data_IF_539427429569
#
_entry.id   IF_539427429569
#
_cell.length_a   1.000
_cell.length_b   1.000
_cell.length_c   1.000
_cell.angle_alpha   90.00
_cell.angle_beta   90.00
_cell.angle_gamma   90.00
#
_symmetry.space_group_name_H-M   'P 1'
#
loop_
_entity.id
_entity.type
_entity.pdbx_description
1 polymer ?
#
# COMPACT_ATOMS: atom_id res chain seq x y z
N UNK A 1 -28.08 28.89 -23.38
CA UNK A 1 -28.71 27.96 -23.19
C UNK A 1 -28.64 27.36 -22.04
N UNK A 2 -28.71 27.20 -20.74
CA UNK A 2 -28.86 26.61 -19.65
C UNK A 2 -29.69 27.15 -18.81
N UNK A 3 -30.64 27.62 -18.97
CA UNK A 3 -32.19 28.21 -17.99
C UNK A 3 -33.27 28.00 -17.91
N UNK A 4 -33.74 26.85 -18.36
CA UNK A 4 -35.08 26.05 -18.26
C UNK A 4 -35.42 24.67 -18.13
N UNK A 5 -35.05 24.53 -16.66
CA UNK A 5 -35.10 23.13 -16.29
C UNK A 5 -35.34 23.64 -14.89
N UNK A 6 -36.36 24.15 -14.07
CA UNK A 6 -36.57 24.59 -13.15
C UNK A 6 -38.43 24.45 -13.14
N UNK A 7 -39.10 23.48 -13.71
CA UNK A 7 -40.26 23.09 -13.48
C UNK A 7 -40.68 22.63 -12.21
N UNK A 8 -41.00 23.34 -10.99
CA UNK A 8 -41.27 22.83 -9.90
C UNK A 8 -42.27 21.83 -10.16
N UNK A 9 -41.71 20.40 -9.85
CA UNK A 9 -42.70 19.35 -9.76
C UNK A 9 -42.10 18.74 -8.08
N UNK A 10 -43.47 18.27 -7.66
CA UNK A 10 -43.18 17.56 -6.57
C UNK A 10 -42.43 16.08 -5.93
N UNK A 11 -41.69 16.45 -5.38
CA UNK A 11 -41.14 15.33 -4.96
C UNK A 11 -41.00 14.40 -4.85
N UNK A 12 -40.89 14.05 -6.60
CA UNK A 12 -41.36 12.45 -6.30
C UNK A 12 -40.36 11.93 -6.53
N UNK A 13 -39.84 11.04 -5.30
CA UNK A 13 -38.92 10.33 -4.60
C UNK A 13 -37.82 9.55 -5.95
N UNK A 14 -37.34 10.21 -6.33
CA UNK A 14 -36.11 9.40 -7.58
C UNK A 14 -35.69 7.86 -6.97
N UNK A 15 -36.67 6.70 -7.67
CA UNK A 15 -35.81 5.46 -7.58
C UNK A 15 -34.63 5.54 -7.57
N UNK A 16 -34.05 4.77 -6.55
CA UNK A 16 -32.25 4.75 -6.62
C UNK A 16 -31.91 2.99 -6.64
N UNK A 17 -31.03 2.73 -7.21
CA UNK A 17 -30.17 2.17 -7.04
C UNK A 17 -29.50 1.15 -6.15
N UNK A 18 -29.47 0.29 -5.44
CA UNK A 18 -28.86 -0.58 -4.45
C UNK A 18 -27.75 -1.29 -4.67
N UNK A 19 -26.36 -0.34 -4.65
CA UNK A 19 -25.36 -1.58 -4.35
C UNK A 19 -24.75 -2.14 -3.15
N UNK A 20 -24.70 -3.45 -2.69
CA UNK A 20 -24.44 -4.00 -1.50
C UNK A 20 -22.92 -4.75 -1.92
N UNK A 21 -21.85 -4.05 -0.99
CA UNK A 21 -20.86 -5.05 -1.08
C UNK A 21 -19.54 -4.19 0.14
N UNK A 22 -18.53 -5.31 0.12
CA UNK A 22 -17.54 -4.62 0.98
C UNK A 22 -16.53 -3.53 0.04
N UNK A 23 -16.82 -3.82 -1.14
CA UNK A 23 -15.74 -2.49 -1.90
C UNK A 23 -14.44 -2.38 -1.60
N UNK A 24 -13.75 -3.23 -1.52
CA UNK A 24 -12.34 -3.36 -1.21
C UNK A 24 -11.17 -3.90 -2.46
N UNK A 25 -10.20 -3.20 -2.93
CA UNK A 25 -10.15 -1.49 -2.70
C UNK A 25 -10.88 -1.17 -3.24
N UNK A 26 -11.85 0.11 -3.36
CA UNK A 26 -12.28 0.63 -4.41
C UNK A 26 -11.84 1.38 -5.21
N UNK A 27 -12.30 0.92 -6.68
CA UNK A 27 -11.25 1.07 -7.93
C UNK A 27 -12.27 1.12 -9.34
N UNK A 28 -11.27 1.66 -10.59
CA UNK A 28 -12.15 1.66 -11.70
C UNK A 28 -13.05 1.35 -11.73
N UNK A 29 -12.63 -0.67 -11.78
CA UNK A 29 -14.42 -1.49 -12.24
C UNK A 29 -15.06 -0.88 -11.62
N UNK A 30 -15.05 -0.97 -9.66
CA UNK A 30 -16.23 -0.31 -9.59
C UNK A 30 -17.24 0.68 -9.65
N UNK A 31 -16.33 1.96 -10.06
CA UNK A 31 -16.48 2.78 -10.18
C UNK A 31 -17.47 2.79 -11.53
N UNK A 32 -16.74 2.34 -12.44
CA UNK A 32 -17.75 1.98 -13.78
C UNK A 32 -18.65 1.40 -13.91
N UNK A 33 -18.98 0.54 -13.01
CA UNK A 33 -20.48 -0.55 -12.51
C UNK A 33 -21.34 0.29 -12.36
N UNK A 34 -21.18 1.48 -11.71
CA UNK A 34 -21.65 2.26 -10.60
C UNK A 34 -22.31 3.69 -11.79
N UNK A 35 -20.90 4.03 -12.46
CA UNK A 35 -21.42 4.83 -13.19
C UNK A 35 -22.43 4.74 -14.52
N UNK A 36 -22.35 3.17 -14.86
CA UNK A 36 -23.46 2.72 -15.59
C UNK A 36 -25.03 3.06 -15.12
N UNK A 37 -25.09 3.13 -14.01
CA UNK A 37 -26.68 3.46 -13.33
C UNK A 37 -26.42 4.93 -13.65
N UNK A 38 -25.79 5.88 -13.27
CA UNK A 38 -25.50 7.15 -12.97
C UNK A 38 -26.34 7.50 -14.21
N UNK A 39 -25.41 7.11 -15.36
CA UNK A 39 -25.77 7.58 -16.86
C UNK A 39 -26.74 7.60 -17.46
N UNK A 40 -27.87 6.33 -16.70
CA UNK A 40 -29.29 6.11 -17.17
C UNK A 40 -30.20 7.06 -16.21
N UNK A 41 -29.39 8.15 -15.67
CA UNK A 41 -30.18 9.31 -14.75
C UNK A 41 -30.61 8.65 -13.70
N UNK A 42 -30.12 7.88 -12.91
CA UNK A 42 -31.01 7.44 -11.66
C UNK A 42 -29.50 7.41 -10.25
N UNK A 43 -29.97 7.43 -9.71
CA UNK A 43 -29.64 8.12 -8.21
C UNK A 43 -28.97 6.70 -7.32
N UNK A 44 -27.95 6.40 -6.85
CA UNK A 44 -27.45 5.62 -6.56
C UNK A 44 -27.32 5.33 -4.93
N UNK A 45 -27.62 4.37 -4.05
CA UNK A 45 -26.86 4.03 -2.91
C UNK A 45 -25.50 3.13 -2.55
N UNK A 46 -25.38 3.27 -2.29
CA UNK A 46 -23.83 2.66 -2.23
C UNK A 46 -23.67 1.91 -0.95
N UNK A 47 -24.03 0.63 -0.23
CA UNK A 47 -24.38 -0.10 1.43
C UNK A 47 -22.88 -0.41 1.48
N UNK A 48 -22.07 -0.37 2.40
CA UNK A 48 -20.83 -0.52 2.70
C UNK A 48 -20.90 -1.55 3.90
N UNK A 49 -20.52 -3.00 3.54
CA UNK A 49 -20.96 -3.73 4.41
C UNK A 49 -19.61 -3.77 5.51
N UNK A 50 -19.82 -4.07 6.74
CA UNK A 50 -18.81 -3.51 8.16
C UNK A 50 -18.00 -4.86 8.66
N UNK A 51 -17.28 -5.16 7.56
CA UNK A 51 -16.50 -6.41 7.95
C UNK A 51 -15.39 -6.07 8.74
N UNK A 52 -15.09 -7.38 9.13
CA UNK A 52 -13.68 -7.58 10.10
C UNK A 52 -12.48 -7.40 9.14
N UNK A 53 -11.49 -6.32 9.87
CA UNK A 53 -10.09 -6.26 9.15
C UNK A 53 -9.21 -7.33 9.77
N UNK A 54 -8.70 -7.80 8.15
CA UNK A 54 -7.48 -8.60 8.31
C UNK A 54 -6.43 -8.87 6.86
N UNK A 55 -6.06 -9.27 6.63
CA UNK A 55 -4.90 -9.29 5.76
C UNK A 55 -5.27 -9.58 4.14
N UNK A 56 -6.51 -10.29 4.51
CA UNK A 56 -7.43 -10.29 2.63
C UNK A 56 -8.14 -9.03 2.69
N UNK A 57 -8.71 -8.58 3.71
CA UNK A 57 -9.83 -7.58 4.05
C UNK A 57 -8.81 -6.07 4.88
N UNK A 58 -7.72 -5.48 4.22
CA UNK A 58 -6.93 -4.75 5.32
C UNK A 58 -7.63 -3.18 5.55
N UNK A 59 -8.62 -2.84 4.93
CA UNK A 59 -9.72 -1.77 5.02
C UNK A 59 -10.78 -1.66 6.16
N UNK A 60 -10.29 -0.41 6.92
CA UNK A 60 -11.98 -0.26 7.76
C UNK A 60 -12.78 0.55 6.90
N UNK A 61 -14.24 0.26 7.25
CA UNK A 61 -15.61 1.11 6.87
C UNK A 61 -15.30 2.14 6.22
N UNK A 62 -14.39 3.04 6.83
CA UNK A 62 -14.39 4.72 7.05
C UNK A 62 -12.98 4.69 5.84
N UNK A 63 -12.75 3.69 5.72
CA UNK A 63 -11.35 3.92 4.81
C UNK A 63 -12.24 3.86 3.11
N UNK A 64 -13.33 2.65 3.38
CA UNK A 64 -13.45 2.66 2.35
C UNK A 64 -15.09 3.79 1.77
N UNK A 65 -15.03 4.10 2.60
CA UNK A 65 -15.84 5.27 2.69
C UNK A 65 -15.10 6.34 2.02
N UNK A 66 -14.53 6.44 2.57
CA UNK A 66 -13.58 7.82 2.35
C UNK A 66 -12.73 7.27 0.74
N UNK A 67 -12.02 6.37 -0.04
CA UNK A 67 -11.67 5.56 -0.88
C UNK A 67 -13.37 6.00 -2.16
N UNK A 68 -14.42 5.68 -1.65
CA UNK A 68 -15.87 5.61 -2.67
C UNK A 68 -16.44 7.21 -2.31
N UNK A 69 -16.14 7.63 -1.67
CA UNK A 69 -16.36 9.16 -1.37
C UNK A 69 -15.65 9.89 -2.56
N UNK A 70 -14.01 9.80 -2.73
CA UNK A 70 -13.01 10.64 -3.51
C UNK A 70 -13.34 9.84 -4.63
N UNK A 71 -13.78 8.67 -5.00
CA UNK A 71 -14.14 8.64 -6.29
C UNK A 71 -15.36 9.02 -7.55
N UNK A 72 -15.82 9.46 -6.23
CA UNK A 72 -17.17 9.81 -6.68
C UNK A 72 -17.95 10.81 -6.58
N UNK A 73 -17.38 12.03 -5.57
CA UNK A 73 -17.33 12.92 -5.22
C UNK A 73 -18.41 14.03 -6.35
N UNK A 74 -17.85 13.89 -7.56
CA UNK A 74 -18.46 14.89 -8.48
C UNK A 74 -20.04 14.76 -8.65
N UNK A 75 -20.12 13.34 -8.33
CA UNK A 75 -21.87 13.30 -8.83
C UNK A 75 -22.90 13.83 -7.89
N UNK A 76 -22.07 14.01 -6.69
CA UNK A 76 -22.99 14.60 -5.15
C UNK A 76 -23.98 14.21 -4.96
N UNK A 77 -25.40 14.69 -4.77
CA UNK A 77 -26.69 14.25 -4.05
C UNK A 77 -26.95 12.68 -4.72
N UNK A 78 -26.42 12.73 -6.10
CA UNK A 78 -26.75 11.80 -6.88
C UNK A 78 -26.14 10.51 -6.18
N UNK A 79 -25.30 10.28 -5.37
CA UNK A 79 -24.21 9.32 -4.90
C UNK A 79 -24.98 9.16 -3.27
N UNK A 80 -25.35 8.50 -2.75
CA UNK A 80 -25.39 8.02 -1.54
C UNK A 80 -24.81 7.06 -0.52
N UNK A 81 -23.63 7.11 0.49
CA UNK A 81 -22.84 6.03 0.76
C UNK A 81 -23.60 6.00 2.46
N UNK A 82 -24.18 4.64 2.24
CA UNK A 82 -24.42 4.35 3.81
C UNK A 82 -23.54 3.14 4.47
N UNK A 83 -23.53 2.93 5.37
CA UNK A 83 -22.59 1.97 6.87
C UNK A 83 -23.66 0.45 6.84
N UNK A 84 -23.53 -0.46 6.51
CA UNK A 84 -24.25 -1.64 7.14
C UNK A 84 -23.33 -2.53 7.88
N UNK A 85 -24.29 -3.31 8.72
CA UNK A 85 -23.72 -4.25 9.49
C UNK A 85 -23.29 -5.55 8.06
N UNK A 86 -22.23 -6.42 8.71
CA UNK A 86 -22.14 -7.76 7.67
C UNK A 86 -23.52 -8.44 7.77
N UNK A 87 -23.32 -9.21 6.57
CA UNK A 87 -24.74 -9.35 5.78
C UNK A 87 -24.54 -10.86 5.49
N UNK A 88 -25.05 -11.96 5.58
CA UNK A 88 -24.75 -13.15 4.86
C UNK A 88 -25.38 -13.60 3.92
N UNK A 89 -27.07 -13.12 3.53
CA UNK A 89 -27.89 -12.89 2.86
C UNK A 89 -28.57 -11.87 2.14
N UNK A 90 -29.53 -11.79 1.39
CA UNK A 90 -30.97 -10.64 0.51
C UNK A 90 -31.59 -11.57 0.10
N UNK A 91 -32.41 -11.16 1.19
CA UNK A 91 -33.74 -12.29 1.14
C UNK A 91 -34.71 -11.04 0.20
N UNK A 92 -35.48 -11.17 -0.21
CA UNK A 92 -36.64 -10.79 -1.14
C UNK A 92 -37.85 -11.41 -1.40
N UNK A 93 -39.05 -10.40 -1.13
CA UNK A 93 -40.47 -11.40 -0.57
C UNK A 93 -41.55 -11.28 -2.22
N UNK A 94 -42.42 -11.76 -2.41
CA UNK A 94 -43.11 -11.60 -3.34
C UNK A 94 -44.13 -9.66 -3.49
N UNK A 95 -43.84 -9.00 -4.48
CA UNK A 95 -44.55 -8.19 -5.22
C UNK A 95 -43.97 -6.89 -4.31
N UNK A 96 -42.03 -7.04 -4.31
CA UNK A 96 -41.24 -6.04 -3.57
C UNK A 96 -41.21 -5.12 -4.07
N UNK A 97 -41.48 -4.51 -5.53
CA UNK A 97 -42.07 -3.60 -6.14
C UNK A 97 -40.41 -2.88 -6.72
N UNK A 98 -39.40 -3.53 -6.63
CA UNK A 98 -37.97 -3.84 -7.04
C UNK A 98 -37.09 -4.91 -7.92
N UNK A 99 -36.26 -4.83 -8.67
CA UNK A 99 -36.07 -6.14 -9.72
C UNK A 99 -34.42 -6.04 -9.12
N UNK A 100 -33.47 -7.22 -9.33
CA UNK A 100 -32.90 -7.60 -8.99
C UNK A 100 -32.10 -7.85 -10.19
N UNK A 101 -30.74 -6.68 -10.75
CA UNK A 101 -30.62 -6.95 -12.29
C UNK A 101 -28.68 -6.62 -11.83
N UNK A 102 -27.98 -7.72 -12.28
CA UNK A 102 -26.55 -8.03 -13.01
C UNK A 102 -26.39 -7.25 -14.25
N UNK A 103 -25.14 -6.24 -13.56
CA UNK A 103 -24.38 -5.69 -14.40
C UNK A 103 -23.14 -6.83 -14.98
N UNK A 104 -23.49 -6.69 -16.34
CA UNK A 104 -21.73 -7.33 -16.92
C UNK A 104 -21.02 -6.14 -17.66
N UNK A 105 -19.82 -5.57 -16.91
CA UNK A 105 -18.90 -5.00 -17.68
C UNK A 105 -18.27 -5.83 -18.76
N UNK A 106 -17.63 -4.69 -19.75
CA UNK A 106 -16.33 -5.51 -20.80
C UNK A 106 -15.15 -6.29 -19.73
N UNK A 107 -15.02 -7.34 -20.98
CA UNK A 107 -13.76 -8.39 -20.17
C UNK A 107 -12.42 -7.75 -19.50
N UNK A 108 -12.34 -6.36 -20.32
CA UNK A 108 -11.18 -5.40 -20.37
C UNK A 108 -11.26 -4.76 -18.84
N UNK A 109 -12.45 -4.17 -18.72
CA UNK A 109 -12.66 -3.11 -17.67
C UNK A 109 -12.74 -4.12 -15.68
N UNK A 110 -13.25 -5.39 -16.28
CA UNK A 110 -13.60 -6.38 -15.11
C UNK A 110 -11.80 -7.04 -14.87
N UNK A 111 -10.76 -7.07 -15.88
CA UNK A 111 -9.68 -7.15 -15.35
C UNK A 111 -8.56 -6.27 -15.18
N UNK A 112 -9.62 -4.88 -14.65
CA UNK A 112 -9.02 -4.03 -13.09
C UNK A 112 -9.12 -4.72 -12.13
N UNK A 113 -8.46 -5.83 -11.64
CA UNK A 113 -9.11 -6.95 -10.06
C UNK A 113 -8.34 -5.71 -8.95
N UNK A 114 -9.14 -6.10 -8.23
CA UNK A 114 -8.42 -5.67 -6.76
C UNK A 114 -7.44 -6.12 -6.82
N UNK A 115 -6.77 -7.00 -7.28
CA UNK A 115 -5.21 -7.68 -6.93
C UNK A 115 -4.12 -6.79 -7.77
N UNK A 116 -4.20 -6.25 -8.79
CA UNK A 116 -3.42 -5.07 -9.44
C UNK A 116 -3.11 -3.90 -8.46
N UNK A 117 -4.43 -3.85 -7.41
CA UNK A 117 -4.70 -2.18 -6.86
C UNK A 117 -4.30 -2.70 -5.07
N UNK A 118 -4.14 -3.99 -5.12
CA UNK A 118 -2.95 -4.47 -4.18
C UNK A 118 -2.07 -3.49 -4.00
N UNK A 119 -1.19 -3.99 -5.36
CA UNK A 119 0.08 -3.46 -5.47
C UNK A 119 -0.10 -1.77 -5.86
N UNK A 120 -0.82 -1.30 -6.36
CA UNK A 120 -1.31 0.32 -6.24
C UNK A 120 -1.46 0.71 -5.27
N UNK A 121 -2.31 -0.06 -3.82
CA UNK A 121 -2.40 0.64 -3.24
C UNK A 121 -1.45 -0.33 -1.95
N UNK A 122 0.22 -0.08 -1.74
CA UNK A 122 0.90 -0.23 -0.57
C UNK A 122 0.63 1.48 -0.21
N UNK A 123 -0.18 1.41 0.71
CA UNK A 123 -0.42 3.04 1.37
C UNK A 123 0.80 3.94 1.71
N UNK A 124 1.90 3.45 1.34
CA UNK A 124 3.30 3.19 1.38
C UNK A 124 3.98 3.08 0.26
N UNK A 125 5.17 4.60 -0.28
CA UNK A 125 5.78 4.02 -1.54
C UNK A 125 6.79 3.52 -0.95
N UNK A 126 8.14 2.64 -2.25
CA UNK A 126 8.84 1.79 -1.87
C UNK A 126 9.69 2.16 -0.47
N UNK A 127 9.76 1.05 0.38
CA UNK A 127 11.24 0.98 1.38
C UNK A 127 12.34 -0.43 0.13
N UNK A 128 13.46 0.76 0.25
CA UNK A 128 14.87 0.19 -0.35
C UNK A 128 15.77 -0.66 1.24
N UNK A 129 15.85 -1.37 1.51
CA UNK A 129 16.94 -1.97 2.43
C UNK A 129 18.19 -2.31 1.61
N UNK A 130 19.20 -1.76 1.87
CA UNK A 130 20.99 -1.86 1.73
C UNK A 130 21.68 -2.51 2.85
N UNK A 131 21.42 -4.34 2.91
CA UNK A 131 22.56 -4.76 3.34
C UNK A 131 23.52 -5.15 2.82
N UNK A 132 24.38 -5.81 4.06
CA UNK A 132 25.82 -5.72 3.45
C UNK A 132 26.55 -5.58 4.49
N UNK A 133 28.12 -5.93 4.76
CA UNK A 133 29.15 -6.09 5.71
C UNK A 133 29.38 -4.49 5.68
N UNK A 134 29.99 -4.25 7.09
CA UNK A 134 30.69 -2.93 7.19
C UNK A 134 31.82 -2.93 5.84
N UNK A 135 31.84 -1.26 5.85
CA UNK A 135 32.59 -1.15 4.09
C UNK A 135 32.46 -1.58 3.30
N UNK A 136 31.04 -2.25 2.85
CA UNK A 136 30.72 -2.59 1.25
C UNK A 136 29.85 -1.60 0.39
N UNK A 137 30.23 -0.17 0.61
CA UNK A 137 29.53 0.68 0.08
C UNK A 137 28.43 1.50 -0.10
N UNK A 138 27.62 0.50 1.18
CA UNK A 138 25.87 0.65 1.05
C UNK A 138 25.33 2.09 1.58
N UNK A 139 26.44 2.87 2.12
CA UNK A 139 26.07 4.51 2.08
C UNK A 139 25.78 5.47 0.50
N UNK A 140 27.29 4.64 -0.13
CA UNK A 140 27.36 5.53 -1.00
C UNK A 140 26.37 4.85 -2.37
N UNK A 141 26.05 4.23 -2.46
CA UNK A 141 24.89 3.25 -3.09
C UNK A 141 23.64 4.17 -2.72
N UNK A 142 23.84 4.37 -1.22
CA UNK A 142 21.95 5.12 -1.07
C UNK A 142 22.37 6.57 -1.35
N UNK A 143 23.10 7.16 -1.25
CA UNK A 143 23.24 8.41 -1.79
C UNK A 143 23.13 8.69 -3.28
N UNK A 144 23.78 7.52 -4.16
CA UNK A 144 23.54 7.63 -5.26
C UNK A 144 21.87 7.43 -5.90
N UNK A 145 21.45 6.32 -5.36
CA UNK A 145 20.36 6.23 -5.28
C UNK A 145 19.19 7.33 -4.84
N UNK A 146 19.28 7.87 -3.81
CA UNK A 146 18.67 9.30 -3.58
C UNK A 146 18.98 10.29 -4.47
N UNK A 147 19.79 10.74 -4.95
CA UNK A 147 19.87 11.73 -5.85
C UNK A 147 19.03 11.36 -7.25
N UNK A 148 19.10 9.64 -7.98
CA UNK A 148 18.64 9.52 -8.91
C UNK A 148 16.89 9.22 -9.01
N UNK A 149 16.37 9.06 -7.52
CA UNK A 149 15.18 8.33 -8.08
C UNK A 149 13.92 9.20 -5.90
N UNK A 150 15.14 10.19 -6.00
CA UNK A 150 14.27 11.04 -4.36
C UNK A 150 14.64 9.95 -3.53
N UNK A 151 13.69 10.52 -2.54
CA UNK A 151 13.47 10.17 -1.08
C UNK A 151 14.09 10.38 -0.01
N UNK A 152 14.06 9.73 1.41
CA UNK A 152 14.93 9.49 2.76
C UNK A 152 15.52 8.68 2.92
N UNK A 153 16.99 8.84 3.00
CA UNK A 153 17.93 8.13 3.51
C UNK A 153 18.26 7.77 5.02
N UNK A 154 17.89 6.53 5.64
CA UNK A 154 17.97 6.05 7.02
C UNK A 154 19.59 5.54 7.02
N UNK A 155 20.23 6.00 7.38
CA UNK A 155 21.78 5.61 7.33
C UNK A 155 21.77 5.44 9.11
N UNK A 156 22.76 3.91 9.17
CA UNK A 156 22.80 3.52 10.13
C UNK A 156 23.35 3.90 11.22
N UNK A 157 24.70 4.95 11.02
CA UNK A 157 25.16 5.56 12.08
C UNK A 157 23.85 6.70 12.33
N UNK A 158 23.89 7.77 11.78
CA UNK A 158 22.79 8.44 12.45
C UNK A 158 21.63 8.19 13.14
N UNK A 159 21.20 6.67 12.47
CA UNK A 159 19.84 6.21 13.15
C UNK A 159 20.46 5.57 14.72
N UNK A 160 21.61 5.26 14.62
CA UNK A 160 22.20 5.01 16.14
C UNK A 160 22.69 5.73 16.86
N UNK A 161 22.84 6.94 16.41
CA UNK A 161 22.74 8.67 17.28
C UNK A 161 21.36 8.98 17.71
N UNK A 162 20.39 8.75 17.02
CA UNK A 162 19.22 8.96 17.32
C UNK A 162 17.81 8.54 17.44
N UNK A 163 17.59 7.18 17.27
CA UNK A 163 17.08 6.26 17.65
C UNK A 163 17.16 5.00 18.72
N UNK A 164 18.90 4.89 18.70
CA UNK A 164 18.92 3.70 19.64
C UNK A 164 20.57 4.22 20.53
N UNK A 165 19.89 5.71 20.77
CA UNK A 165 20.77 6.09 21.85
C UNK A 165 21.27 5.03 23.16
N UNK A 166 22.47 4.96 23.33
CA UNK A 166 22.80 3.99 24.59
C UNK A 166 22.96 2.40 24.45
N UNK A 167 22.64 1.75 22.88
CA UNK A 167 22.66 0.38 22.68
C UNK A 167 24.04 -0.15 22.32
N UNK A 168 24.47 -0.66 22.65
CA UNK A 168 25.43 -1.48 22.04
C UNK A 168 25.56 -1.92 20.54
N UNK A 169 26.27 -3.42 20.54
CA UNK A 169 26.64 -4.08 19.12
C UNK A 169 26.37 -5.34 19.33
N UNK A 170 25.52 -5.50 20.48
CA UNK A 170 25.29 -7.17 20.77
C UNK A 170 23.83 -7.45 19.69
N UNK A 171 23.62 -9.40 19.94
CA UNK A 171 22.84 -9.40 19.23
C UNK A 171 21.84 -8.65 18.75
N UNK A 172 20.89 -8.69 19.99
CA UNK A 172 20.07 -8.18 21.15
C UNK A 172 19.09 -6.79 20.22
N UNK A 173 21.15 -5.78 20.59
CA UNK A 173 20.82 -4.67 20.74
C UNK A 173 20.64 -4.61 18.64
N UNK A 174 21.95 -4.66 18.47
CA UNK A 174 21.22 -5.30 16.85
C UNK A 174 19.68 -5.83 15.91
N UNK A 175 19.43 -6.18 17.00
CA UNK A 175 17.97 -6.93 16.85
C UNK A 175 17.04 -5.60 16.62
N UNK A 176 16.91 -4.72 17.84
CA UNK A 176 15.89 -4.20 18.13
C UNK A 176 16.58 -2.95 17.57
N UNK A 177 17.29 -2.32 17.31
CA UNK A 177 18.22 -1.35 16.54
C UNK A 177 17.48 -1.11 14.92
N UNK A 178 17.40 -2.80 14.13
CA UNK A 178 17.12 -2.97 12.88
C UNK A 178 15.50 -2.80 13.08
N UNK A 179 14.50 -3.61 14.30
CA UNK A 179 13.21 -3.24 14.18
C UNK A 179 13.03 -1.90 14.38
N UNK A 180 13.47 -1.09 15.15
CA UNK A 180 13.09 0.26 15.37
C UNK A 180 13.13 0.97 14.15
N UNK A 181 14.32 0.74 13.17
CA UNK A 181 14.40 0.99 11.57
C UNK A 181 13.08 1.00 10.81
N UNK A 182 13.18 -0.28 10.89
CA UNK A 182 12.00 -0.92 9.93
C UNK A 182 10.87 -0.32 10.44
N UNK A 183 10.26 0.34 11.46
CA UNK A 183 9.19 1.09 11.76
C UNK A 183 9.15 2.21 11.32
N UNK A 184 9.90 3.20 11.69
CA UNK A 184 10.58 4.06 11.46
C UNK A 184 10.32 3.92 9.41
N UNK A 185 11.03 3.59 8.97
CA UNK A 185 10.77 3.09 7.54
C UNK A 185 9.54 3.05 6.96
N UNK A 186 8.16 2.11 7.69
CA UNK A 186 7.25 2.25 7.75
C UNK A 186 6.52 3.50 7.41
N UNK A 187 6.65 4.24 8.83
CA UNK A 187 6.22 5.50 9.16
C UNK A 187 5.89 6.72 7.72
N UNK A 188 7.64 6.43 7.42
CA UNK A 188 7.89 7.80 6.58
C UNK A 188 7.72 7.17 4.91
N UNK A 189 7.70 6.03 4.88
CA UNK A 189 7.13 5.40 3.46
C UNK A 189 5.91 5.83 2.95
N UNK A 190 4.69 6.28 4.15
CA UNK A 190 3.42 7.17 3.53
C UNK A 190 3.52 8.43 2.48
N UNK A 191 4.87 8.67 2.72
CA UNK A 191 4.95 9.88 2.15
C UNK A 191 6.15 10.05 1.08
N UNK A 192 7.16 9.15 1.59
CA UNK A 192 8.45 9.05 0.52
C UNK A 192 9.00 7.99 0.16
N UNK A 193 9.71 7.75 -0.94
CA UNK A 193 10.89 6.57 -0.86
C UNK A 193 11.70 6.39 0.36
N UNK A 194 11.63 5.25 1.00
CA UNK A 194 12.54 5.10 2.05
C UNK A 194 13.99 4.16 1.59
N UNK A 195 15.10 4.78 1.88
CA UNK A 195 16.17 4.36 1.01
C UNK A 195 16.67 3.81 3.04
N UNK A 196 17.16 2.61 3.17
CA UNK A 196 17.68 2.27 4.65
C UNK A 196 19.00 1.71 4.31
N UNK A 197 20.29 1.91 5.07
CA UNK A 197 21.42 1.81 4.96
C UNK A 197 21.42 1.11 6.34
N UNK A 198 21.46 0.12 6.44
CA UNK A 198 21.80 -0.59 7.78
C UNK A 198 22.39 -1.78 7.71
N UNK A 199 23.04 -2.28 8.62
CA UNK A 199 23.99 -3.51 8.48
C UNK A 199 22.45 -4.33 9.59
N UNK A 200 21.83 -5.61 8.71
CA UNK A 200 20.86 -6.27 9.36
C UNK A 200 21.88 -7.76 8.99
N UNK A 201 23.10 -8.38 10.38
CA UNK A 201 23.92 -9.71 9.70
C UNK A 201 22.82 -10.75 10.17
N UNK A 202 21.37 -10.97 10.72
CA UNK A 202 21.60 -12.21 11.19
C UNK A 202 19.83 -12.53 10.82
N UNK A 203 19.98 -13.13 9.88
CA UNK A 203 18.62 -13.73 9.33
C UNK A 203 17.69 -13.45 10.35
N UNK A 204 17.49 -14.05 11.16
CA UNK A 204 16.10 -13.80 12.33
C UNK A 204 15.87 -12.79 11.96
N UNK A 205 16.49 -11.70 12.03
CA UNK A 205 15.96 -10.33 12.40
C UNK A 205 16.07 -9.97 11.11
N UNK A 206 16.14 -9.86 9.66
CA UNK A 206 16.04 -10.21 8.30
C UNK A 206 14.33 -10.43 7.91
N UNK A 207 13.86 -11.77 8.58
CA UNK A 207 12.73 -12.41 7.97
C UNK A 207 11.74 -11.14 9.22
N UNK A 208 11.90 -11.30 10.63
CA UNK A 208 10.99 -9.94 10.84
C UNK A 208 10.79 -8.40 10.01
N UNK A 209 12.11 -8.05 10.09
CA UNK A 209 11.90 -6.84 8.90
C UNK A 209 10.67 -7.15 8.03
N UNK A 210 11.11 -8.31 7.23
CA UNK A 210 10.02 -8.88 6.25
C UNK A 210 8.36 -9.15 6.84
N UNK A 211 8.32 -9.37 7.96
CA UNK A 211 6.86 -9.38 8.51
C UNK A 211 6.56 -7.78 8.69
N UNK A 212 7.39 -7.01 9.01
CA UNK A 212 6.98 -5.60 9.49
C UNK A 212 6.85 -4.50 8.05
N UNK A 213 8.06 -4.66 7.02
CA UNK A 213 8.20 -3.31 6.14
C UNK A 213 8.18 -3.96 5.09
N UNK A 214 8.13 -5.16 4.78
CA UNK A 214 8.51 -5.58 2.79
C UNK A 214 8.85 -5.55 2.33
N UNK A 215 10.37 -4.52 2.88
CA UNK A 215 11.27 -3.83 1.98
C UNK A 215 12.11 -4.58 0.57
N UNK A 216 12.21 -3.87 -0.19
CA UNK A 216 13.40 -4.57 -1.51
C UNK A 216 14.60 -4.59 -0.56
N UNK A 217 14.95 -6.09 -0.36
CA UNK A 217 16.09 -5.96 -0.37
C UNK A 217 17.22 -5.67 -1.40
N UNK A 218 18.46 -5.18 -0.82
CA UNK A 218 19.87 -5.25 -1.97
C UNK A 218 20.62 -5.90 -1.17
N UNK A 219 21.44 -6.64 -1.23
CA UNK A 219 22.72 -7.56 -0.82
C UNK A 219 23.35 -7.04 -1.29
N UNK A 220 24.26 -6.28 -1.03
CA UNK A 220 25.80 -5.38 -1.22
C UNK A 220 26.75 -6.49 -1.01
N UNK A 221 26.88 -7.20 -1.64
CA UNK A 221 28.22 -8.09 -1.22
C UNK A 221 29.64 -7.55 -1.00
N UNK A 222 30.83 -7.95 -0.66
CA UNK A 222 32.15 -7.43 -0.46
C UNK A 222 32.85 -8.75 0.17
N UNK A 223 33.67 -9.49 -0.79
CA UNK A 223 34.53 -10.18 -0.33
C UNK A 223 35.52 -10.23 1.06
N UNK A 224 34.89 -10.22 2.28
CA UNK A 224 35.61 -10.04 3.58
C UNK A 224 35.30 -11.12 4.62
N UNK A 225 36.23 -11.59 4.68
CA UNK A 225 35.97 -13.03 5.99
C UNK A 225 35.02 -12.57 7.31
N UNK A 226 34.07 -12.69 7.29
CA UNK A 226 33.25 -13.31 8.94
C UNK A 226 33.85 -13.53 9.92
N UNK A 227 33.80 -12.65 10.80
CA UNK A 227 34.63 -12.83 12.24
C UNK A 227 33.68 -12.97 13.16
N UNK A 228 33.87 -13.72 14.71
CA UNK A 228 33.02 -13.57 15.65
C UNK A 228 32.85 -12.21 16.04
N UNK A 229 33.66 -11.20 15.81
CA UNK A 229 33.26 -9.63 16.23
C UNK A 229 32.57 -9.04 14.90
N UNK A 230 32.76 -9.81 13.74
CA UNK A 230 31.69 -9.09 12.70
C UNK A 230 30.89 -9.81 12.07
N UNK A 231 30.02 -10.29 12.97
CA UNK A 231 29.23 -11.63 12.82
C UNK A 231 27.96 -10.49 11.77
N UNK A 232 27.92 -11.47 10.18
CA UNK A 232 27.37 -11.82 9.63
C UNK A 232 26.49 -12.72 8.49
N UNK A 233 25.50 -13.03 8.54
CA UNK A 233 24.78 -14.14 7.90
C UNK A 233 24.60 -13.43 6.55
N UNK A 234 25.09 -14.53 5.92
CA UNK A 234 24.75 -14.04 4.00
C UNK A 234 23.18 -14.33 3.86
N UNK A 235 22.46 -13.57 3.35
CA UNK A 235 21.12 -13.34 3.24
C UNK A 235 20.70 -14.63 1.83
N UNK A 236 20.00 -15.17 2.25
CA UNK A 236 19.59 -16.55 1.68
C UNK A 236 18.15 -15.89 0.68
N UNK A 237 17.70 -14.63 0.94
CA UNK A 237 16.72 -13.85 0.31
C UNK A 237 17.25 -12.16 -0.16
N UNK A 238 17.29 -12.31 -1.54
CA UNK A 238 17.41 -10.44 -1.55
C UNK A 238 16.73 -10.70 -3.06
N UNK A 239 16.02 -9.12 -3.49
CA UNK A 239 15.16 -8.65 -4.83
C UNK A 239 16.90 -8.70 -5.68
N UNK A 240 17.97 -7.95 -5.03
CA UNK A 240 19.10 -6.90 -5.97
C UNK A 240 20.20 -7.91 -5.01
N UNK A 241 20.97 -8.43 -6.10
CA UNK A 241 22.92 -8.40 -5.28
C UNK A 241 23.37 -7.67 -6.36
N UNK A 242 24.31 -6.44 -5.67
CA UNK A 242 25.15 -5.84 -6.09
C UNK A 242 26.75 -6.37 -5.36
N UNK A 243 27.77 -6.44 -6.10
CA UNK A 243 28.93 -6.78 -5.85
C UNK A 243 30.12 -5.39 -5.67
N UNK A 244 30.22 -5.11 -4.87
CA UNK A 244 31.07 -4.05 -4.37
C UNK A 244 32.17 -4.09 -4.44
N UNK A 245 32.85 -5.49 -4.97
CA UNK A 245 34.35 -5.45 -5.53
C UNK A 245 34.70 -5.36 -7.05
N UNK A 246 33.45 -4.73 -7.82
CA UNK A 246 33.83 -4.70 -9.11
C UNK A 246 32.63 -3.31 -9.50
N UNK A 247 32.28 -2.35 -8.73
CA UNK A 247 31.84 -1.03 -8.89
C UNK A 247 33.28 -0.35 -8.95
N UNK A 248 33.77 -0.48 -10.66
CA UNK A 248 33.90 1.41 -11.02
C UNK A 248 32.94 2.32 -10.43
N UNK A 249 33.24 3.30 -10.29
CA UNK A 249 31.62 4.20 -9.85
C UNK A 249 31.19 4.96 -11.45
N UNK A 250 31.24 4.50 -12.27
CA UNK A 250 30.91 5.01 -13.86
C UNK A 250 29.90 4.07 -14.40
N UNK A 251 29.52 2.56 -14.38
CA UNK A 251 29.55 1.91 -15.42
C UNK A 251 27.77 1.41 -14.90
N UNK A 252 27.04 1.25 -13.79
CA UNK A 252 26.05 0.77 -13.50
C UNK A 252 24.76 1.49 -13.39
N UNK A 253 23.79 2.17 -13.68
CA UNK A 253 22.86 2.42 -13.53
C UNK A 253 22.12 2.87 -14.68
N UNK A 254 21.62 2.01 -15.85
CA UNK A 254 20.59 2.05 -16.50
C UNK A 254 19.39 2.01 -16.47
#
# INVERSE_FOLDING_TARGET
>A
MLKKLRKKTTQQTRRSSLFVGRWQPFHGGHKKLIETVLKKGKSVIIAIRDTEVNQSNPYTVYERWGMIQRALYKYGDLVKIVVIPDIDEICYGRDVGYVIRRIELEPKIEKISGTAIRIKHRVTKPIIWLTGQTGAGKTTIADALQKKIGGVILDGNEMRKSISVGFGFSKQDRKEHNLRVARLAIALSKKNIVIVSVIAPFEETRRKIDEIAKPIWVYVERNVKITKEKPYEIPQKYHIKVNSDHLTPEKNVD
#
